data_IF_448646074056
#
_entry.id   IF_448646074056
#
_cell.length_a   1.000
_cell.length_b   1.000
_cell.length_c   1.000
_cell.angle_alpha   90.00
_cell.angle_beta   90.00
_cell.angle_gamma   90.00
#
_symmetry.space_group_name_H-M   'P 1'
#
loop_
_entity.id
_entity.type
_entity.pdbx_description
1 polymer ?
#
# COMPACT_ATOMS: atom_id res chain seq x y z
N UNK A 1 24.80 6.08 69.08
CA UNK A 1 23.54 6.20 67.97
C UNK A 1 24.22 5.88 66.63
N UNK A 2 24.45 5.21 65.84
CA UNK A 2 25.39 5.11 64.98
C UNK A 2 24.11 5.18 63.77
N UNK A 3 24.54 6.16 62.59
CA UNK A 3 23.58 6.96 61.57
C UNK A 3 23.86 5.80 60.57
N UNK A 4 23.12 4.61 60.10
CA UNK A 4 23.44 4.15 58.42
C UNK A 4 23.19 4.56 57.93
N UNK A 5 24.13 5.24 56.72
CA UNK A 5 24.12 5.65 54.85
C UNK A 5 23.37 4.60 54.45
N UNK A 6 22.09 5.48 53.76
CA UNK A 6 21.88 4.41 52.40
C UNK A 6 22.28 4.89 51.63
N UNK A 7 23.23 3.62 50.83
CA UNK A 7 23.78 4.06 49.41
C UNK A 7 22.38 4.05 48.44
N UNK A 8 22.78 4.95 47.86
CA UNK A 8 21.81 5.75 46.15
C UNK A 8 22.25 4.70 45.58
N UNK A 9 22.14 3.58 45.08
CA UNK A 9 22.21 2.58 44.23
C UNK A 9 21.76 3.25 42.46
N UNK A 10 22.87 4.09 42.14
CA UNK A 10 22.30 4.53 40.67
C UNK A 10 21.76 3.50 39.47
N UNK A 11 20.77 3.44 39.43
CA UNK A 11 20.23 2.87 38.17
C UNK A 11 20.88 3.74 36.95
N UNK A 12 22.16 2.78 36.55
CA UNK A 12 22.57 2.68 35.17
C UNK A 12 21.35 2.70 34.33
N UNK A 13 21.30 3.13 33.72
CA UNK A 13 20.21 3.22 32.42
C UNK A 13 21.00 2.91 31.36
N UNK A 14 21.35 1.62 31.41
CA UNK A 14 21.63 0.95 29.74
C UNK A 14 21.00 1.50 29.51
N UNK A 15 21.59 1.57 27.89
CA UNK A 15 21.35 2.41 26.82
C UNK A 15 20.73 1.10 25.47
N UNK A 16 19.40 1.07 25.75
CA UNK A 16 19.03 -0.12 24.78
C UNK A 16 19.42 0.74 23.61
N UNK A 17 20.52 -0.09 22.68
CA UNK A 17 20.39 0.50 21.18
C UNK A 17 19.61 0.08 20.57
N UNK A 18 18.85 1.26 20.37
CA UNK A 18 17.41 1.01 19.68
C UNK A 18 17.76 0.78 18.27
N UNK A 19 17.46 -0.70 17.78
CA UNK A 19 17.95 -0.84 16.30
C UNK A 19 17.30 -0.16 15.41
N UNK A 20 17.89 0.84 14.92
CA UNK A 20 17.27 1.49 13.86
C UNK A 20 16.80 0.48 12.66
N UNK A 21 15.95 0.82 12.19
CA UNK A 21 16.18 -0.32 11.14
C UNK A 21 16.72 0.55 9.88
N UNK A 22 17.19 1.67 9.98
CA UNK A 22 17.51 2.07 8.60
C UNK A 22 18.17 3.73 8.95
N UNK A 23 19.28 3.90 8.26
CA UNK A 23 19.61 5.07 8.37
C UNK A 23 19.52 6.35 7.09
N UNK A 24 19.34 7.92 7.33
CA UNK A 24 19.31 8.63 6.76
C UNK A 24 20.75 8.81 6.13
N UNK A 25 21.21 9.72 4.87
CA UNK A 25 22.34 9.92 4.86
C UNK A 25 22.93 10.78 5.13
N UNK A 26 22.31 11.97 6.27
CA UNK A 26 22.84 12.63 7.63
C UNK A 26 23.35 11.99 8.75
N UNK A 27 22.91 10.60 8.89
CA UNK A 27 23.22 9.42 9.82
C UNK A 27 22.59 9.32 10.60
N UNK A 28 20.94 9.95 10.59
CA UNK A 28 19.46 9.92 11.41
C UNK A 28 19.40 8.88 11.25
N UNK A 29 19.24 7.76 12.32
CA UNK A 29 18.63 6.27 12.68
C UNK A 29 17.05 6.90 12.40
N UNK A 30 16.48 5.80 11.64
CA UNK A 30 15.42 5.88 11.46
C UNK A 30 14.50 4.07 12.31
N UNK A 31 13.22 4.49 13.32
CA UNK A 31 12.83 3.50 13.76
C UNK A 31 11.38 3.15 12.83
N UNK A 32 11.26 3.35 11.46
CA UNK A 32 10.26 2.98 10.69
C UNK A 32 10.68 2.96 9.47
N UNK A 33 10.33 2.14 8.02
CA UNK A 33 10.57 1.54 7.22
C UNK A 33 10.39 3.56 6.48
N UNK A 34 11.74 3.36 5.68
CA UNK A 34 11.94 4.74 4.64
C UNK A 34 10.77 4.24 3.71
N UNK A 35 9.86 5.72 3.63
CA UNK A 35 8.82 5.91 2.22
C UNK A 35 7.44 5.40 2.90
N UNK A 36 7.94 4.67 3.78
CA UNK A 36 6.19 3.55 4.72
C UNK A 36 5.83 4.52 6.31
N UNK A 37 4.89 4.90 5.96
CA UNK A 37 4.06 5.13 7.35
C UNK A 37 3.50 3.74 7.88
N UNK A 38 3.91 3.21 9.01
CA UNK A 38 3.75 2.30 9.88
C UNK A 38 2.19 2.32 10.70
N UNK A 39 1.52 1.61 10.83
CA UNK A 39 0.25 1.40 11.25
C UNK A 39 -0.21 0.29 12.31
N UNK A 40 -0.08 0.66 13.49
CA UNK A 40 -0.35 -0.74 14.68
C UNK A 40 -1.20 -0.63 14.33
N UNK A 41 -1.18 -2.32 14.13
CA UNK A 41 -2.20 -3.59 14.16
C UNK A 41 -3.06 -3.31 15.49
N UNK A 42 -4.79 -3.20 15.85
CA UNK A 42 -5.27 -2.87 16.46
C UNK A 42 -6.15 -1.62 16.71
N UNK A 43 -5.35 -0.78 16.77
CA UNK A 43 -5.39 0.54 17.49
C UNK A 43 -5.28 1.83 16.38
N UNK A 44 -4.19 1.03 14.84
CA UNK A 44 -4.48 2.32 13.81
C UNK A 44 -3.92 3.42 14.40
N UNK A 45 -2.81 3.35 15.36
CA UNK A 45 -1.87 4.66 15.28
C UNK A 45 -0.79 4.72 14.68
N UNK A 46 -0.02 5.59 14.22
CA UNK A 46 1.59 6.00 13.12
C UNK A 46 2.49 5.75 14.22
N UNK A 47 3.33 4.97 13.11
CA UNK A 47 4.70 5.26 14.30
C UNK A 47 5.45 6.20 13.46
N UNK A 48 6.07 7.29 14.79
CA UNK A 48 7.04 8.28 14.10
C UNK A 48 8.86 7.60 13.42
N UNK A 49 8.92 8.04 12.75
CA UNK A 49 10.01 7.86 12.49
C UNK A 49 11.66 7.57 13.02
N UNK A 50 11.36 9.09 13.54
CA UNK A 50 12.08 9.49 14.54
C UNK A 50 12.46 8.92 15.80
N UNK A 51 11.66 8.45 16.04
CA UNK A 51 11.93 8.24 17.85
C UNK A 51 10.95 7.06 18.39
N UNK A 52 9.79 6.14 17.02
CA UNK A 52 9.48 5.17 17.20
C UNK A 52 8.46 4.90 17.85
N UNK A 53 8.00 6.00 18.62
CA UNK A 53 6.56 6.29 19.36
C UNK A 53 5.13 6.04 18.37
N UNK A 54 4.34 5.58 19.13
CA UNK A 54 2.91 5.72 17.98
C UNK A 54 2.14 6.70 18.96
N UNK A 55 1.40 7.14 17.67
CA UNK A 55 0.65 8.46 17.93
C UNK A 55 -0.97 8.20 16.93
N UNK A 56 -1.90 8.79 17.63
CA UNK A 56 -2.94 9.23 16.66
C UNK A 56 -2.65 10.29 15.73
N UNK A 57 -2.35 11.19 15.99
CA UNK A 57 -1.54 12.33 15.35
C UNK A 57 0.03 12.72 15.44
N UNK A 58 0.55 12.74 14.39
CA UNK A 58 2.15 12.62 14.53
C UNK A 58 1.90 14.52 14.23
N UNK A 59 1.46 15.41 14.09
CA UNK A 59 1.20 17.20 13.80
C UNK A 59 1.63 17.49 14.72
N UNK A 60 1.49 17.12 15.76
CA UNK A 60 1.93 18.26 17.12
C UNK A 60 3.19 17.60 17.44
N UNK A 61 3.20 16.28 17.87
CA UNK A 61 4.76 15.64 17.86
C UNK A 61 5.87 16.16 17.28
N UNK A 62 5.62 16.27 15.21
CA UNK A 62 6.75 16.48 14.73
C UNK A 62 7.13 18.02 15.13
N UNK A 63 6.91 18.90 15.44
CA UNK A 63 7.33 19.64 16.62
C UNK A 63 8.43 19.77 17.46
N UNK A 64 8.90 18.80 17.84
CA UNK A 64 9.58 18.62 19.05
C UNK A 64 10.27 17.55 18.48
N UNK A 65 10.74 17.52 16.82
CA UNK A 65 11.84 16.89 16.14
C UNK A 65 11.90 18.30 15.14
N UNK A 66 11.45 19.78 15.13
CA UNK A 66 11.27 20.84 14.28
C UNK A 66 11.14 20.70 12.81
N UNK A 67 10.44 19.85 12.76
CA UNK A 67 9.71 19.43 11.43
C UNK A 67 8.37 19.46 11.17
N UNK A 68 8.01 20.06 9.99
CA UNK A 68 6.29 20.37 9.72
C UNK A 68 6.18 19.24 9.05
N UNK A 69 4.89 18.97 9.15
CA UNK A 69 4.32 17.87 7.90
C UNK A 69 4.67 17.86 6.85
N UNK A 70 5.09 18.70 6.23
CA UNK A 70 5.45 18.54 4.56
C UNK A 70 7.09 17.53 4.37
N UNK A 71 8.12 19.15 5.79
CA UNK A 71 8.98 18.57 5.47
C UNK A 71 9.08 17.07 6.31
N UNK A 72 8.62 16.85 7.12
CA UNK A 72 9.01 14.99 7.08
C UNK A 72 8.28 14.22 6.34
N UNK A 73 7.59 14.27 5.78
CA UNK A 73 7.34 14.06 4.61
C UNK A 73 7.87 13.71 3.27
N UNK A 74 8.47 14.74 3.29
CA UNK A 74 9.93 15.09 2.17
C UNK A 74 11.13 14.24 3.13
N UNK A 75 11.33 14.20 3.74
CA UNK A 75 12.81 13.54 4.71
C UNK A 75 12.36 12.38 5.09
N UNK A 76 11.38 11.81 5.14
CA UNK A 76 10.77 10.36 5.37
C UNK A 76 10.37 9.77 3.60
N UNK A 77 10.57 10.45 2.73
CA UNK A 77 9.78 10.00 1.33
C UNK A 77 8.69 9.54 1.55
N UNK A 78 7.85 10.21 2.43
CA UNK A 78 6.06 9.53 2.12
C UNK A 78 5.65 10.93 1.27
N UNK A 79 4.49 10.18 0.23
CA UNK A 79 3.88 10.84 -0.74
C UNK A 79 3.28 12.38 0.21
N UNK A 80 3.19 12.92 -0.60
CA UNK A 80 2.79 14.50 0.00
C UNK A 80 1.11 14.47 0.56
N UNK A 81 0.77 13.70 0.07
CA UNK A 81 -1.19 13.38 0.14
C UNK A 81 -1.17 12.47 1.26
N UNK A 82 -0.08 11.87 1.83
CA UNK A 82 -0.22 10.62 3.08
C UNK A 82 -0.45 11.26 3.83
N UNK A 83 -1.77 10.99 4.07
CA UNK A 83 -1.86 11.44 6.46
C UNK A 83 -0.93 10.85 7.27
N UNK A 84 -0.58 11.88 8.02
CA UNK A 84 0.15 11.32 9.02
C UNK A 84 -0.55 11.53 10.48
N UNK A 85 -1.83 10.87 10.66
CA UNK A 85 -2.91 10.78 11.56
C UNK A 85 -3.48 9.40 11.07
N UNK A 86 -4.27 8.45 12.41
CA UNK A 86 -4.79 7.51 12.20
C UNK A 86 -5.86 7.42 11.32
N UNK A 87 -6.70 6.28 10.63
CA UNK A 87 -7.65 6.45 9.89
C UNK A 87 -8.38 6.31 10.52
N UNK A 88 -9.08 6.32 11.83
CA UNK A 88 -10.10 6.42 12.38
C UNK A 88 -10.16 8.17 12.44
N UNK A 89 -9.26 8.77 13.13
CA UNK A 89 -9.25 10.51 13.12
C UNK A 89 -9.47 10.95 11.56
N UNK A 90 -8.77 10.64 10.58
CA UNK A 90 -8.60 10.76 8.99
C UNK A 90 -10.34 10.83 9.10
N UNK A 91 -11.26 9.15 9.28
CA UNK A 91 -12.62 9.76 9.18
C UNK A 91 -13.02 10.75 9.82
N UNK A 92 -13.56 10.20 11.00
CA UNK A 92 -13.94 11.75 11.73
C UNK A 92 -13.45 13.31 11.17
N UNK A 93 -12.63 13.35 10.94
CA UNK A 93 -12.43 14.93 10.15
C UNK A 93 -13.14 14.89 8.91
N UNK A 94 -12.71 14.00 7.96
CA UNK A 94 -13.61 14.44 6.94
C UNK A 94 -15.09 14.01 6.84
N UNK A 95 -15.64 13.19 8.02
CA UNK A 95 -17.48 13.34 8.38
C UNK A 95 -17.33 15.11 8.51
N UNK A 96 -16.76 15.56 9.76
CA UNK A 96 -17.17 16.79 10.36
C UNK A 96 -17.25 18.15 9.21
N UNK A 97 -16.03 17.49 8.42
CA UNK A 97 -15.85 18.83 7.23
C UNK A 97 -16.92 18.63 6.39
N UNK A 98 -17.31 17.65 5.85
CA UNK A 98 -18.83 17.03 4.94
C UNK A 98 -20.15 17.16 5.70
N UNK A 99 -20.36 17.47 6.64
CA UNK A 99 -21.38 17.97 7.44
C UNK A 99 -21.24 19.06 7.82
N UNK A 100 -20.52 19.88 7.82
CA UNK A 100 -20.13 21.09 7.96
C UNK A 100 -20.05 21.94 6.53
N UNK A 101 -20.03 21.78 5.63
CA UNK A 101 -20.24 21.40 4.05
C UNK A 101 -21.24 21.67 3.65
N UNK A 102 -22.09 20.64 4.14
CA UNK A 102 -23.86 20.65 3.52
C UNK A 102 -24.58 21.60 4.22
N UNK A 103 -24.34 21.81 5.93
CA UNK A 103 -24.97 22.72 6.74
C UNK A 103 -24.89 24.11 6.01
N UNK A 104 -23.67 24.62 6.07
CA UNK A 104 -22.96 26.25 5.77
C UNK A 104 -23.08 26.45 4.05
N UNK A 105 -23.91 27.38 3.68
CA UNK A 105 -24.10 28.40 2.60
C UNK A 105 -22.65 29.26 2.94
N UNK A 106 -22.79 29.73 3.76
CA UNK A 106 -21.26 30.93 3.61
C UNK A 106 -20.06 29.74 3.19
N UNK A 107 -19.82 28.31 3.75
CA UNK A 107 -18.54 27.76 3.71
C UNK A 107 -18.47 27.16 2.23
N UNK A 108 -20.13 27.16 1.51
CA UNK A 108 -19.80 26.64 -0.07
C UNK A 108 -19.59 27.94 -1.00
N UNK A 109 -19.93 29.18 -0.36
CA UNK A 109 -19.80 30.53 -0.85
C UNK A 109 -18.32 30.60 -0.89
N UNK A 110 -17.31 30.34 -0.25
CA UNK A 110 -16.28 30.82 0.39
C UNK A 110 -15.13 29.96 -0.68
N UNK A 111 -15.64 28.24 -0.80
CA UNK A 111 -15.34 27.75 -1.49
C UNK A 111 -15.40 27.63 -2.98
N UNK A 112 -16.81 27.74 -3.26
CA UNK A 112 -17.35 27.57 -4.81
C UNK A 112 -15.90 28.07 -5.49
N UNK A 113 -15.27 29.18 -5.62
CA UNK A 113 -14.27 29.70 -6.70
C UNK A 113 -13.11 28.23 -6.91
N UNK A 114 -12.84 27.75 -5.60
CA UNK A 114 -11.84 26.38 -5.56
C UNK A 114 -12.22 25.51 -6.51
N UNK A 115 -13.55 25.43 -5.84
CA UNK A 115 -14.18 23.72 -6.64
C UNK A 115 -14.21 24.51 -8.19
N UNK A 116 -14.35 25.15 -8.82
CA UNK A 116 -14.50 25.68 -9.77
C UNK A 116 -13.57 25.36 -10.89
N UNK A 117 -12.34 25.94 -9.65
CA UNK A 117 -11.11 25.77 -10.63
C UNK A 117 -10.89 24.66 -10.78
N UNK A 118 -10.83 23.53 -9.51
CA UNK A 118 -10.82 21.86 -9.73
C UNK A 118 -11.72 21.53 -10.79
N UNK A 119 -12.91 22.12 -11.01
CA UNK A 119 -13.20 21.03 -12.10
C UNK A 119 -13.04 21.25 -13.31
N UNK A 120 -12.79 22.52 -13.96
CA UNK A 120 -11.83 22.69 -15.14
C UNK A 120 -10.68 22.54 -15.22
N UNK A 121 -10.01 21.85 -14.07
CA UNK A 121 -8.16 21.39 -14.45
C UNK A 121 -7.64 22.70 -13.85
N UNK A 122 -8.00 23.49 -13.48
CA UNK A 122 -7.35 24.66 -13.73
C UNK A 122 -6.67 25.24 -12.60
N UNK A 123 -7.07 24.39 -11.33
CA UNK A 123 -5.77 23.76 -10.51
C UNK A 123 -4.67 23.27 -10.25
N UNK A 124 -4.78 22.45 -10.93
CA UNK A 124 -3.83 21.60 -11.38
C UNK A 124 -2.85 22.12 -11.99
N UNK A 125 -3.05 22.95 -13.40
CA UNK A 125 -2.44 23.76 -14.32
C UNK A 125 -1.68 24.87 -13.22
N UNK A 126 -2.61 25.74 -12.43
CA UNK A 126 -1.38 26.36 -11.20
C UNK A 126 -1.00 25.85 -10.69
N UNK A 127 -0.66 24.66 -10.00
CA UNK A 127 -0.11 23.90 -8.88
C UNK A 127 1.11 23.69 -9.78
N UNK A 128 0.93 23.14 -10.99
CA UNK A 128 2.05 22.72 -11.67
C UNK A 128 3.01 24.06 -12.43
N UNK A 129 2.53 25.13 -12.62
CA UNK A 129 2.99 26.08 -12.93
C UNK A 129 3.93 26.70 -11.42
N UNK A 130 3.19 26.59 -10.65
CA UNK A 130 3.93 27.29 -9.18
C UNK A 130 4.80 26.19 -8.66
N UNK A 131 5.14 25.06 -9.57
CA UNK A 131 6.23 23.92 -8.96
C UNK A 131 7.52 23.92 -9.74
N UNK A 132 7.24 24.85 -10.77
CA UNK A 132 8.34 24.38 -12.05
C UNK A 132 9.86 25.34 -11.40
N UNK A 133 9.84 25.13 -10.48
CA UNK A 133 11.34 24.97 -9.70
C UNK A 133 11.26 23.18 -9.46
N UNK A 134 12.59 23.08 -10.43
CA UNK A 134 12.38 21.53 -10.14
C UNK A 134 13.62 21.42 -9.11
N UNK A 135 13.07 20.38 -8.27
CA UNK A 135 14.34 20.05 -7.14
C UNK A 135 15.38 19.39 -7.17
N UNK A 136 16.51 20.06 -6.83
CA UNK A 136 17.76 19.53 -7.28
C UNK A 136 18.10 18.52 -7.44
N UNK A 137 18.88 18.02 -8.70
CA UNK A 137 18.87 16.74 -8.80
C UNK A 137 19.40 15.65 -8.05
N UNK A 138 20.59 15.97 -6.83
CA UNK A 138 20.09 15.21 -5.70
C UNK A 138 19.62 15.06 -4.89
N UNK A 139 18.37 15.67 -4.90
CA UNK A 139 16.69 15.39 -3.95
C UNK A 139 16.10 14.28 -4.57
N UNK A 140 16.69 14.58 -6.12
CA UNK A 140 16.07 13.60 -6.88
C UNK A 140 16.62 12.33 -7.03
N UNK A 141 17.72 11.89 -6.91
CA UNK A 141 18.87 10.92 -6.45
C UNK A 141 18.10 10.04 -5.38
N UNK A 142 18.21 11.04 -4.17
CA UNK A 142 17.90 10.25 -3.24
C UNK A 142 16.89 10.00 -2.71
N UNK A 143 15.45 10.21 -3.41
CA UNK A 143 14.24 9.74 -3.47
C UNK A 143 13.88 8.86 -4.52
N UNK A 144 14.86 8.75 -5.18
CA UNK A 144 14.79 7.54 -6.08
C UNK A 144 14.89 5.95 -5.71
N UNK A 145 16.55 6.74 -4.95
CA UNK A 145 17.35 5.07 -4.17
C UNK A 145 15.69 5.00 -2.74
N UNK A 146 15.58 6.19 -2.16
CA UNK A 146 14.83 5.54 -1.34
C UNK A 146 13.71 4.94 -1.38
N UNK A 147 12.68 5.23 -2.72
CA UNK A 147 11.72 4.86 -3.19
C UNK A 147 11.90 3.10 -3.66
N UNK A 148 13.14 2.53 -4.43
CA UNK A 148 13.37 1.96 -4.47
C UNK A 148 13.93 0.59 -3.68
N UNK A 149 14.25 1.29 -2.70
CA UNK A 149 14.37 0.68 -1.51
C UNK A 149 12.96 0.10 -0.58
N UNK A 150 12.02 1.08 -0.80
CA UNK A 150 11.02 1.16 -0.29
C UNK A 150 9.65 -0.15 -1.04
N UNK A 151 10.86 -0.23 -2.45
CA UNK A 151 9.87 -1.60 -3.40
C UNK A 151 10.46 -2.34 -2.68
N UNK A 152 11.70 -2.87 -2.33
CA UNK A 152 12.99 -3.79 -1.83
C UNK A 152 11.81 -4.32 -0.42
N UNK A 153 11.55 -3.34 0.57
CA UNK A 153 11.25 -3.64 1.67
C UNK A 153 9.45 -4.05 1.26
N UNK A 154 8.85 -3.67 0.89
CA UNK A 154 7.27 -4.28 0.33
C UNK A 154 7.70 -5.35 -0.67
N UNK A 155 8.74 -6.05 -1.13
CA UNK A 155 8.83 -7.13 -1.70
C UNK A 155 9.25 -8.51 -0.62
N UNK A 156 10.20 -7.79 -0.19
CA UNK A 156 11.23 -8.66 0.85
C UNK A 156 9.07 -8.91 2.27
N UNK A 157 8.75 -8.05 2.58
CA UNK A 157 7.40 -8.80 3.47
C UNK A 157 6.74 -9.02 2.75
N UNK A 158 6.39 -8.99 1.27
CA UNK A 158 5.48 -10.44 0.84
C UNK A 158 5.75 -11.75 0.45
N UNK A 159 7.27 -11.48 -0.08
CA UNK A 159 7.71 -12.67 0.60
C UNK A 159 7.59 -13.68 2.15
N UNK A 160 7.66 -12.75 2.87
CA UNK A 160 7.72 -13.36 4.27
C UNK A 160 6.29 -13.96 4.81
N UNK A 161 5.45 -12.98 4.02
CA UNK A 161 3.81 -13.55 4.02
C UNK A 161 3.62 -14.66 3.52
N UNK A 162 4.21 -15.09 2.00
CA UNK A 162 3.86 -16.05 1.45
C UNK A 162 4.90 -16.83 1.91
N UNK A 163 5.96 -17.40 2.39
CA UNK A 163 6.39 -18.05 3.21
C UNK A 163 5.83 -18.53 4.65
N UNK A 164 5.41 -17.59 5.18
CA UNK A 164 4.45 -18.23 6.37
C UNK A 164 3.23 -18.95 5.89
N UNK A 165 2.78 -18.53 4.66
CA UNK A 165 1.31 -19.06 4.11
C UNK A 165 1.77 -20.58 3.66
N UNK A 166 2.68 -20.88 3.24
CA UNK A 166 3.36 -22.24 2.61
C UNK A 166 3.53 -22.85 3.82
N UNK A 167 3.97 -22.56 4.64
CA UNK A 167 4.22 -23.46 5.94
C UNK A 167 3.18 -23.95 6.65
N UNK A 168 1.88 -22.97 6.81
CA UNK A 168 1.05 -22.85 7.50
C UNK A 168 -0.28 -24.20 6.24
N UNK A 169 0.08 -24.46 5.27
CA UNK A 169 0.08 -25.63 4.24
C UNK A 169 0.88 -26.56 4.46
N UNK A 170 2.08 -26.78 5.15
CA UNK A 170 2.40 -27.77 4.86
C UNK A 170 4.03 -27.43 3.80
N UNK A 171 3.97 -26.51 3.38
CA UNK A 171 5.02 -26.83 1.98
C UNK A 171 6.08 -26.16 2.66
N UNK A 172 7.78 -26.03 2.16
CA UNK A 172 8.45 -25.30 2.16
C UNK A 172 8.81 -24.46 1.65
N UNK A 173 8.60 -24.62 0.56
CA UNK A 173 8.62 -23.55 -0.64
C UNK A 173 7.55 -23.59 -2.00
N UNK A 174 7.29 -22.47 -2.32
CA UNK A 174 6.70 -21.94 -3.29
C UNK A 174 6.21 -22.85 -4.49
N UNK A 175 7.16 -23.50 -5.14
CA UNK A 175 7.62 -24.51 -6.17
C UNK A 175 7.03 -25.93 -5.60
N UNK A 176 6.89 -26.39 -4.46
CA UNK A 176 6.66 -27.50 -4.02
C UNK A 176 5.10 -27.41 -3.94
N UNK A 177 4.51 -26.70 -3.41
CA UNK A 177 3.18 -25.88 -3.47
C UNK A 177 2.50 -26.28 -4.56
N UNK A 178 2.69 -25.18 -5.91
CA UNK A 178 2.47 -25.34 -7.07
C UNK A 178 2.44 -26.80 -7.79
N UNK A 179 3.23 -27.52 -7.65
CA UNK A 179 3.58 -28.89 -8.31
C UNK A 179 2.75 -29.90 -7.33
N UNK A 180 2.05 -29.64 -6.57
CA UNK A 180 1.11 -30.71 -5.37
C UNK A 180 -0.26 -29.60 -6.34
N UNK A 181 -0.54 -28.68 -6.10
CA UNK A 181 -1.57 -27.93 -6.90
C UNK A 181 -1.92 -28.33 -7.37
N UNK A 182 -0.94 -28.21 -8.82
CA UNK A 182 -1.51 -28.40 -10.10
C UNK A 182 -1.53 -30.13 -10.12
N UNK A 183 -0.91 -31.00 -9.17
CA UNK A 183 -1.20 -32.29 -9.63
C UNK A 183 -2.62 -32.50 -9.31
N UNK A 184 -3.13 -32.25 -7.86
CA UNK A 184 -4.20 -32.18 -7.03
C UNK A 184 -5.59 -31.78 -7.96
N UNK A 185 -5.37 -30.66 -9.73
CA UNK A 185 -6.10 -30.34 -10.13
C UNK A 185 -6.73 -28.78 -9.88
N UNK A 186 -6.12 -28.45 -9.02
CA UNK A 186 -6.48 -27.12 -8.65
C UNK A 186 -6.65 -25.77 -9.61
N UNK A 187 -7.05 -24.92 -10.03
CA UNK A 187 -7.57 -23.73 -10.89
C UNK A 187 -6.35 -22.50 -10.48
N UNK A 188 -5.63 -22.49 -11.42
CA UNK A 188 -4.74 -21.30 -11.32
C UNK A 188 -5.43 -20.01 -10.44
N UNK A 189 -6.89 -20.06 -10.23
CA UNK A 189 -7.51 -18.76 -9.65
C UNK A 189 -7.69 -18.94 -8.49
N UNK A 190 -7.57 -20.67 -7.99
CA UNK A 190 -7.52 -20.81 -6.91
C UNK A 190 -6.31 -20.77 -6.16
N UNK A 191 -5.28 -21.33 -6.77
CA UNK A 191 -3.51 -20.93 -6.80
C UNK A 191 -3.51 -20.10 -5.99
N UNK A 192 -3.66 -18.44 -7.01
CA UNK A 192 -3.72 -17.13 -6.58
C UNK A 192 -4.44 -16.38 -5.54
N UNK A 193 -5.64 -16.95 -5.44
CA UNK A 193 -6.35 -16.97 -4.10
C UNK A 193 -5.51 -17.55 -3.21
N UNK A 194 -5.29 -18.60 -2.64
CA UNK A 194 -4.74 -19.57 -1.87
C UNK A 194 -3.14 -18.50 -1.18
N UNK A 195 -2.44 -18.81 -2.27
CA UNK A 195 -0.98 -17.98 -2.33
C UNK A 195 -1.12 -16.61 -1.72
N UNK A 196 -2.13 -15.79 -2.44
CA UNK A 196 -2.00 -14.73 -2.49
C UNK A 196 -1.15 -13.48 -3.39
N UNK A 197 -0.44 -14.75 -4.38
CA UNK A 197 -0.08 -14.26 -5.77
C UNK A 197 -1.05 -13.51 -6.85
N UNK A 198 -0.36 -12.09 -7.60
CA UNK A 198 -1.20 -11.32 -8.62
C UNK A 198 -0.61 -12.61 -9.83
N UNK A 199 -2.10 -12.48 -10.82
CA UNK A 199 -1.59 -13.02 -11.97
C UNK A 199 -0.47 -13.15 -12.80
N UNK A 200 0.64 -12.12 -12.83
CA UNK A 200 1.50 -12.15 -13.71
C UNK A 200 3.06 -12.71 -12.68
N UNK A 201 3.44 -12.71 -11.28
CA UNK A 201 3.91 -13.22 -10.57
C UNK A 201 3.79 -14.64 -10.61
N UNK A 202 2.01 -15.50 -10.47
CA UNK A 202 2.12 -16.59 -10.46
C UNK A 202 2.56 -17.39 -11.91
N UNK A 203 2.13 -16.63 -12.93
CA UNK A 203 2.54 -17.00 -14.19
C UNK A 203 4.34 -17.33 -14.49
N UNK A 204 4.96 -16.32 -13.74
CA UNK A 204 6.41 -16.53 -13.70
C UNK A 204 6.64 -17.32 -12.70
N UNK A 205 6.52 -17.63 -11.50
CA UNK A 205 6.50 -18.92 -10.59
C UNK A 205 6.00 -20.37 -11.22
N UNK A 206 4.69 -20.19 -11.86
CA UNK A 206 4.02 -22.05 -12.67
C UNK A 206 5.60 -22.31 -13.89
N UNK A 207 6.36 -21.19 -14.86
CA UNK A 207 7.16 -21.03 -15.73
C UNK A 207 8.50 -21.55 -14.74
N UNK A 208 8.87 -20.96 -13.83
CA UNK A 208 10.15 -21.57 -13.01
C UNK A 208 10.16 -22.83 -12.36
N UNK A 209 8.71 -23.15 -11.99
CA UNK A 209 8.57 -24.14 -11.23
C UNK A 209 8.59 -25.20 -12.31
N UNK A 210 8.44 -25.33 -13.72
CA UNK A 210 8.63 -26.29 -15.01
C UNK A 210 7.23 -26.72 -15.28
N UNK A 211 6.62 -26.20 -14.38
CA UNK A 211 4.82 -26.58 -14.82
C UNK A 211 4.29 -25.78 -16.24
N UNK A 212 4.19 -26.57 -17.20
CA UNK A 212 3.57 -26.07 -18.57
C UNK A 212 2.30 -25.78 -18.18
N UNK A 213 1.77 -24.89 -18.19
CA UNK A 213 0.32 -24.05 -18.52
C UNK A 213 -0.50 -24.73 -19.43
N UNK A 214 -0.81 -25.45 -19.22
CA UNK A 214 -2.65 -26.27 -20.15
C UNK A 214 -3.05 -25.21 -20.98
N UNK A 215 -2.43 -24.49 -22.04
CA UNK A 215 -3.42 -23.31 -22.48
C UNK A 215 -4.77 -23.85 -22.60
N UNK A 216 -5.86 -22.75 -21.95
CA UNK A 216 -7.10 -22.75 -21.56
C UNK A 216 -7.64 -23.35 -23.27
N UNK A 217 -7.36 -23.08 -24.44
CA UNK A 217 -7.96 -23.69 -25.00
C UNK A 217 -7.81 -24.99 -25.92
N UNK A 218 -8.81 -26.24 -25.89
CA UNK A 218 -9.13 -27.41 -26.27
C UNK A 218 -9.88 -28.11 -25.99
N UNK A 219 -11.17 -27.53 -25.27
CA UNK A 219 -12.23 -28.13 -24.82
C UNK A 219 -13.80 -27.90 -25.75
N UNK A 220 -13.55 -27.67 -26.71
CA UNK A 220 -14.59 -27.88 -27.71
C UNK A 220 -14.27 -28.82 -28.45
N UNK A 221 -15.55 -29.34 -28.37
CA UNK A 221 -15.76 -30.69 -29.20
C UNK A 221 -15.37 -32.06 -29.17
N UNK A 222 -16.30 -32.83 -28.85
CA UNK A 222 -17.08 -34.02 -29.65
C UNK A 222 -17.49 -35.11 -29.04
N UNK A 223 -18.55 -35.25 -28.92
CA UNK A 223 -19.48 -36.41 -28.96
C UNK A 223 -21.32 -36.28 -28.86
N UNK A 224 -21.68 -35.85 -30.26
CA UNK A 224 -22.53 -36.85 -30.90
C UNK A 224 -23.56 -37.55 -30.51
N UNK A 225 -24.74 -37.34 -31.06
CA UNK A 225 -25.57 -38.02 -31.95
C UNK A 225 -26.85 -36.88 -31.08
N UNK A 226 -28.21 -36.95 -32.00
CA UNK A 226 -28.41 -37.70 -33.65
C UNK A 226 -29.91 -37.06 -33.86
N UNK A 227 -29.82 -37.11 -35.04
CA UNK A 227 -31.09 -36.95 -36.13
C UNK A 227 -32.72 -36.67 -35.38
N UNK A 228 -33.02 -35.52 -36.11
CA UNK A 228 -34.09 -35.37 -36.91
C UNK A 228 -34.74 -34.15 -37.41
N UNK A 229 -35.05 -33.93 -38.87
CA UNK A 229 -35.59 -33.67 -39.64
C UNK A 229 -36.96 -32.47 -39.21
N UNK A 230 -36.76 -31.69 -40.23
CA UNK A 230 -37.95 -30.68 -40.80
C UNK A 230 -37.89 -29.14 -40.90
N UNK A 231 -38.21 -29.12 -42.60
CA UNK A 231 -38.64 -27.76 -42.88
C UNK A 231 -38.09 -26.68 -42.45
N UNK A 232 -37.75 -25.86 -43.53
CA UNK A 232 -37.85 -24.15 -44.60
C UNK A 232 -39.03 -24.49 -45.37
N UNK A 233 -39.57 -23.41 -45.58
CA UNK A 233 -38.96 -22.48 -45.96
C UNK A 233 -40.03 -20.57 -45.50
N UNK A 234 -39.43 -19.77 -45.29
CA UNK A 234 -39.94 -18.21 -45.88
C UNK A 234 -39.98 -17.40 -45.58
N UNK A 235 -38.99 -16.31 -46.23
CA UNK A 235 -39.79 -14.97 -46.62
C UNK A 235 -40.39 -14.22 -45.07
N UNK A 236 -39.97 -12.75 -44.81
CA UNK A 236 -39.79 -11.65 -45.41
C UNK A 236 -38.96 -10.56 -44.85
N UNK A 237 -38.46 -9.61 -45.80
CA UNK A 237 -37.66 -8.78 -45.27
C UNK A 237 -38.83 -7.26 -45.02
N UNK A 238 -38.59 -6.44 -43.50
CA UNK A 238 -38.96 -4.99 -43.82
C UNK A 238 -37.96 -4.35 -42.82
N UNK A 239 -36.96 -3.24 -42.73
CA UNK A 239 -36.95 -2.12 -42.85
C UNK A 239 -37.58 -0.94 -41.79
N UNK A 240 -37.17 -0.34 -40.81
CA UNK A 240 -37.43 1.14 -40.56
C UNK A 240 -38.39 1.28 -39.65
N UNK A 241 -37.78 2.07 -38.53
CA UNK A 241 -38.00 3.85 -38.21
C UNK A 241 -38.76 4.01 -36.71
N UNK A 242 -37.98 4.23 -36.30
CA UNK A 242 -38.26 5.77 -35.15
C UNK A 242 -38.69 5.11 -33.74
#
# INVERSE_FOLDING_TARGET
MTSTAVALVGRSRQARTHVHLWSLPDGTGLHAPYGQLVIESGTGRVCCHLCGRWYVSLGGHLRTHGHTADSYREKMGLCRSRPLVAEALSRSIATRQSEAYQRSPALRARLAVGQELSKTGRLATLASAAHTTSPPPELTRLRRAALDAGRMTRATQRDRVLARRLRELGFEDLAGYLRHAYSAGASLRGIAKTTGLGWIRLRRELEVAGIAVRPANLAGDQSSGDQSSGDQPSCVRATMAR
#
